data_IF_730496476002
#
_entry.id   IF_730496476002
#
_cell.length_a   1.000
_cell.length_b   1.000
_cell.length_c   1.000
_cell.angle_alpha   90.00
_cell.angle_beta   90.00
_cell.angle_gamma   90.00
#
_symmetry.space_group_name_H-M   'P 1'
#
loop_
_entity.id
_entity.type
_entity.pdbx_description
1 polymer ?
#
# COMPACT_ATOMS: atom_id res chain seq x y z
N UNK A 1 37.77 -1.51 -3.85
CA UNK A 1 36.25 -0.44 -4.13
C UNK A 1 36.09 -0.11 -2.75
N UNK A 2 36.45 0.18 -1.78
CA UNK A 2 36.03 0.76 0.01
C UNK A 2 36.40 2.35 -0.35
N UNK A 3 37.81 2.37 -0.93
CA UNK A 3 37.98 3.90 -1.17
C UNK A 3 37.26 5.03 -2.02
N UNK A 4 36.69 4.26 -2.99
CA UNK A 4 35.93 5.46 -3.80
C UNK A 4 34.82 5.41 -3.20
N UNK A 5 34.32 4.65 -2.02
CA UNK A 5 33.02 5.11 -1.42
C UNK A 5 33.85 6.08 -0.21
N UNK A 6 34.68 5.82 0.21
CA UNK A 6 35.05 6.86 1.12
C UNK A 6 35.22 8.56 0.37
N UNK A 7 35.61 8.54 -1.02
CA UNK A 7 35.74 9.64 -1.65
C UNK A 7 34.00 10.19 -1.86
N UNK A 8 32.98 9.25 -2.21
CA UNK A 8 31.73 10.03 -2.43
C UNK A 8 30.86 10.44 -1.33
N UNK A 9 31.30 9.92 -0.14
CA UNK A 9 30.84 10.59 0.88
C UNK A 9 31.51 11.61 1.39
N UNK A 10 32.96 12.28 1.11
CA UNK A 10 33.43 13.02 1.18
C UNK A 10 32.90 14.31 0.29
N UNK A 11 32.83 13.89 -0.70
CA UNK A 11 31.58 14.82 -1.81
C UNK A 11 30.50 15.31 -1.36
N UNK A 12 29.68 14.29 -0.88
CA UNK A 12 28.51 14.27 -0.55
C UNK A 12 28.30 15.49 0.35
N UNK A 13 29.27 15.38 2.08
CA UNK A 13 29.62 16.32 2.34
C UNK A 13 29.81 17.34 2.11
N UNK A 14 30.45 17.90 1.16
CA UNK A 14 30.75 19.05 1.08
C UNK A 14 29.51 19.70 -0.21
N UNK A 15 28.70 18.60 -0.01
CA UNK A 15 27.69 19.43 -1.21
C UNK A 15 26.91 19.89 0.08
N UNK A 16 26.66 19.15 0.93
CA UNK A 16 25.66 19.07 2.31
C UNK A 16 25.95 20.04 3.18
N UNK A 17 27.08 21.01 2.90
CA UNK A 17 27.76 22.49 3.54
C UNK A 17 27.43 23.81 2.63
N UNK A 18 27.44 23.29 1.70
CA UNK A 18 26.46 24.33 0.77
C UNK A 18 25.45 25.09 0.68
N UNK A 19 25.23 26.35 1.31
CA UNK A 19 24.13 26.80 1.59
C UNK A 19 23.52 27.61 0.49
N UNK A 20 24.20 27.88 -0.42
CA UNK A 20 24.50 28.91 -1.55
C UNK A 20 23.78 28.04 -2.20
N UNK A 21 23.48 26.68 -2.70
CA UNK A 21 22.90 26.22 -3.63
C UNK A 21 21.47 26.03 -3.30
N UNK A 22 20.47 27.06 -3.45
CA UNK A 22 19.17 26.96 -3.47
C UNK A 22 18.30 27.09 -5.03
N UNK A 23 17.10 26.65 -4.55
CA UNK A 23 16.25 26.85 -6.08
C UNK A 23 16.60 27.30 -6.88
N UNK A 24 17.04 29.23 -6.66
CA UNK A 24 17.24 29.70 -7.54
C UNK A 24 18.57 29.84 -8.24
N UNK A 25 19.62 29.18 -7.80
CA UNK A 25 20.70 28.97 -7.87
C UNK A 25 21.02 27.63 -9.14
N UNK A 26 20.14 26.89 -8.74
CA UNK A 26 20.14 25.71 -9.58
C UNK A 26 19.62 25.93 -10.57
N UNK A 27 18.24 26.49 -10.69
CA UNK A 27 17.34 26.62 -11.96
C UNK A 27 18.39 27.68 -13.16
N UNK A 28 20.10 28.10 -13.11
CA UNK A 28 20.68 28.74 -13.55
C UNK A 28 21.74 27.58 -13.90
N UNK A 29 22.05 26.83 -13.90
CA UNK A 29 22.81 25.53 -13.85
C UNK A 29 22.03 25.17 -15.51
N UNK A 30 23.22 24.38 -16.27
CA UNK A 30 23.51 23.53 -17.19
C UNK A 30 22.87 22.11 -16.65
N UNK A 31 22.20 21.86 -17.59
CA UNK A 31 21.19 20.30 -17.10
C UNK A 31 22.13 19.71 -16.69
N UNK A 32 23.77 19.33 -16.97
CA UNK A 32 24.61 18.01 -16.94
C UNK A 32 25.31 18.25 -15.47
N UNK A 33 25.44 19.72 -15.30
CA UNK A 33 26.02 19.65 -13.95
C UNK A 33 24.89 19.86 -12.83
N UNK A 34 23.92 19.33 -13.40
CA UNK A 34 22.18 18.99 -12.46
C UNK A 34 22.13 18.15 -11.89
N UNK A 35 22.47 16.96 -13.68
CA UNK A 35 22.86 15.42 -13.12
C UNK A 35 23.95 15.28 -12.20
N UNK A 36 24.86 15.85 -12.43
CA UNK A 36 26.16 15.20 -11.61
C UNK A 36 26.05 15.60 -10.06
N UNK A 37 25.50 16.75 -9.88
CA UNK A 37 25.24 17.20 -8.51
C UNK A 37 24.21 16.09 -7.85
N UNK A 38 23.42 16.05 -8.63
CA UNK A 38 22.19 14.91 -7.32
C UNK A 38 23.02 13.43 -7.99
N UNK A 39 23.51 13.00 -8.63
CA UNK A 39 24.31 11.97 -8.94
C UNK A 39 25.03 11.42 -8.02
N UNK A 40 25.81 12.90 -7.22
CA UNK A 40 26.51 12.74 -6.03
C UNK A 40 25.79 12.90 -4.74
N UNK A 41 25.18 13.78 -4.34
CA UNK A 41 24.11 14.18 -4.11
C UNK A 41 23.42 12.96 -3.50
N UNK A 42 23.08 11.94 -4.06
CA UNK A 42 21.63 11.12 -3.90
C UNK A 42 22.79 9.81 -3.88
N UNK A 43 24.14 9.95 -4.32
CA UNK A 43 24.75 8.55 -4.08
C UNK A 43 24.50 7.31 -5.24
N UNK A 44 23.76 8.51 -6.35
CA UNK A 44 22.86 7.27 -7.40
C UNK A 44 23.49 7.55 -9.15
N UNK A 45 23.98 6.86 -9.45
CA UNK A 45 24.76 6.62 -10.76
C UNK A 45 24.29 6.72 -12.52
N UNK A 46 22.91 6.01 -11.58
CA UNK A 46 22.04 6.24 -13.05
C UNK A 46 21.47 7.36 -13.56
N UNK A 47 21.94 8.63 -12.70
CA UNK A 47 21.51 9.84 -13.34
C UNK A 47 22.16 10.82 -14.18
N UNK A 48 23.85 10.07 -14.45
CA UNK A 48 24.71 10.61 -14.90
C UNK A 48 24.71 9.53 -16.59
N UNK A 49 24.05 8.03 -16.55
CA UNK A 49 24.05 7.66 -17.31
C UNK A 49 23.37 7.46 -18.80
N UNK A 50 22.73 8.83 -19.13
CA UNK A 50 22.13 9.21 -19.62
C UNK A 50 20.73 8.15 -20.16
N UNK A 51 20.71 7.30 -19.20
CA UNK A 51 19.57 6.59 -19.29
C UNK A 51 18.28 7.36 -18.73
N UNK A 52 18.61 7.90 -18.47
CA UNK A 52 17.25 8.80 -17.32
C UNK A 52 17.40 10.26 -18.00
N UNK A 53 16.37 10.94 -18.35
CA UNK A 53 16.14 12.08 -19.16
C UNK A 53 14.98 12.55 -18.34
N UNK A 54 15.12 13.21 -17.01
CA UNK A 54 14.64 14.18 -16.60
C UNK A 54 14.63 15.60 -16.44
N UNK A 55 13.30 16.08 -16.11
CA UNK A 55 13.62 18.02 -16.56
C UNK A 55 14.52 18.34 -15.41
N UNK A 56 14.89 19.60 -15.92
CA UNK A 56 15.77 20.47 -14.85
C UNK A 56 15.08 20.66 -13.41
N UNK A 57 14.16 20.43 -13.33
CA UNK A 57 12.74 21.03 -12.29
C UNK A 57 12.57 19.61 -11.63
N UNK A 58 12.28 18.83 -12.18
CA UNK A 58 12.81 17.21 -11.47
C UNK A 58 13.94 17.36 -10.83
N UNK A 59 14.90 17.30 -11.36
CA UNK A 59 16.11 17.22 -10.96
C UNK A 59 16.74 18.14 -9.35
N UNK A 60 15.90 19.31 -9.79
CA UNK A 60 15.74 20.29 -8.34
C UNK A 60 15.35 20.20 -7.57
N UNK A 61 14.10 19.87 -7.40
CA UNK A 61 13.14 18.32 -6.67
C UNK A 61 13.72 17.53 -6.18
N UNK A 62 14.59 16.60 -6.35
CA UNK A 62 15.16 15.28 -6.10
C UNK A 62 16.26 16.23 -5.32
N UNK A 63 17.56 17.34 -5.61
CA UNK A 63 18.02 17.78 -5.15
C UNK A 63 17.95 18.31 -3.49
N UNK A 64 16.59 18.61 -3.88
CA UNK A 64 16.33 19.69 -2.65
C UNK A 64 15.17 18.46 -1.46
N UNK A 65 15.64 17.04 -1.89
CA UNK A 65 14.77 15.97 -1.48
C UNK A 65 12.87 16.65 -1.29
N UNK A 66 12.93 17.08 -2.17
CA UNK A 66 10.74 17.56 -2.01
C UNK A 66 10.24 16.16 -3.34
N UNK A 67 11.64 15.32 -4.23
CA UNK A 67 11.04 14.18 -4.94
C UNK A 67 11.84 13.16 -4.64
N UNK A 68 11.10 11.77 -4.88
CA UNK A 68 12.04 10.86 -4.80
C UNK A 68 12.97 10.38 -5.39
N UNK A 69 14.13 10.18 -5.05
CA UNK A 69 15.50 9.57 -5.67
C UNK A 69 15.45 8.78 -6.64
N UNK A 70 14.65 7.48 -6.83
CA UNK A 70 14.29 6.91 -7.30
C UNK A 70 13.17 7.01 -8.59
N UNK A 71 13.59 7.19 -9.54
CA UNK A 71 13.67 7.75 -10.49
C UNK A 71 12.20 7.23 -11.52
N UNK A 72 11.54 6.05 -11.04
CA UNK A 72 10.55 4.71 -11.16
C UNK A 72 9.27 5.11 -10.34
N UNK A 73 9.91 5.77 -9.49
CA UNK A 73 8.84 6.04 -7.72
C UNK A 73 8.33 7.18 -8.45
N UNK A 74 8.84 8.56 -8.87
CA UNK A 74 8.46 9.84 -9.23
C UNK A 74 7.89 10.69 -8.07
N UNK A 75 7.55 9.81 -6.96
CA UNK A 75 6.75 10.60 -5.49
C UNK A 75 7.66 11.91 -5.07
N UNK A 76 6.37 12.86 -4.98
CA UNK A 76 6.42 13.86 -4.24
C UNK A 76 6.58 13.84 -2.61
N UNK A 77 7.63 14.16 -2.05
CA UNK A 77 7.89 13.83 -0.96
C UNK A 77 7.44 15.06 0.46
N UNK A 78 7.13 14.95 1.53
CA UNK A 78 6.46 13.11 1.89
C UNK A 78 5.45 12.32 1.17
N UNK A 79 5.36 11.55 1.15
CA UNK A 79 3.93 10.72 0.43
C UNK A 79 2.83 10.92 1.04
N UNK A 80 2.12 11.15 -0.04
CA UNK A 80 0.90 11.54 1.22
C UNK A 80 0.61 11.89 2.05
N UNK A 81 1.44 13.19 2.00
CA UNK A 81 1.98 14.67 2.67
C UNK A 81 1.68 14.12 4.44
N UNK A 82 2.74 12.38 4.27
CA UNK A 82 2.16 12.38 5.76
C UNK A 82 3.40 12.94 7.05
N UNK A 83 3.17 12.97 8.03
CA UNK A 83 3.58 14.03 9.13
C UNK A 83 3.93 13.59 10.11
N UNK A 84 4.39 12.07 10.04
CA UNK A 84 4.81 11.31 10.84
C UNK A 84 6.22 11.84 11.44
N UNK A 85 6.27 11.87 12.65
CA UNK A 85 8.07 11.96 13.38
C UNK A 85 8.93 11.57 12.66
N UNK A 86 9.17 10.08 11.59
CA UNK A 86 9.84 9.86 11.51
C UNK A 86 10.04 10.37 9.57
N UNK A 87 9.35 10.63 8.97
CA UNK A 87 9.25 11.06 7.79
C UNK A 87 9.94 12.70 7.32
N UNK A 88 9.78 13.32 8.60
CA UNK A 88 9.55 14.60 9.10
C UNK A 88 10.98 14.92 9.35
N UNK A 89 12.30 13.54 9.90
CA UNK A 89 13.24 13.82 10.42
C UNK A 89 14.02 13.08 9.04
N UNK A 90 13.94 12.37 8.41
CA UNK A 90 14.31 11.89 7.16
C UNK A 90 13.96 12.47 6.00
N UNK A 91 15.32 13.34 6.02
CA UNK A 91 14.63 14.46 4.30
C UNK A 91 14.93 13.45 3.34
N UNK A 92 14.55 13.35 2.40
CA UNK A 92 14.07 12.65 1.47
C UNK A 92 13.85 11.07 1.18
N UNK A 93 13.57 10.65 2.38
CA UNK A 93 12.65 9.72 2.50
C UNK A 93 11.54 9.74 1.58
N UNK A 94 11.23 8.16 0.71
CA UNK A 94 9.95 7.91 0.46
C UNK A 94 9.48 7.13 0.95
N UNK A 95 8.32 6.71 1.51
CA UNK A 95 7.52 5.63 2.54
C UNK A 95 6.68 4.33 1.10
N UNK A 96 6.88 5.32 0.03
CA UNK A 96 6.60 4.37 -1.37
C UNK A 96 7.30 2.69 -1.70
N UNK A 97 8.60 3.21 -1.79
CA UNK A 97 9.69 2.43 -1.97
C UNK A 97 11.02 2.61 -1.60
N UNK A 98 11.16 3.46 0.04
CA UNK A 98 12.60 3.09 0.43
C UNK A 98 11.76 2.36 2.30
N UNK A 99 13.03 1.60 2.33
CA UNK A 99 13.00 1.15 3.42
C UNK A 99 13.46 2.10 4.50
N UNK A 100 12.80 2.06 5.61
CA UNK A 100 13.16 3.11 6.62
C UNK A 100 14.59 2.64 7.22
N UNK A 101 14.69 1.56 8.01
CA UNK A 101 16.29 0.91 7.98
C UNK A 101 17.51 1.21 7.39
N UNK A 102 17.58 0.93 5.76
CA UNK A 102 18.80 0.83 4.87
C UNK A 102 18.98 2.45 4.41
N UNK A 103 17.47 2.77 4.02
CA UNK A 103 17.39 4.05 3.32
C UNK A 103 17.19 3.43 1.77
N UNK A 104 17.65 2.34 1.72
CA UNK A 104 17.64 2.12 0.31
C UNK A 104 16.54 1.73 -0.75
N UNK A 105 16.18 2.19 -1.68
CA UNK A 105 14.97 1.75 -2.66
C UNK A 105 15.32 0.11 -3.58
N UNK A 106 14.10 -0.41 -4.11
CA UNK A 106 14.32 -1.22 -5.21
C UNK A 106 12.68 -1.26 -5.44
N UNK A 107 12.45 -2.37 -6.51
CA UNK A 107 11.39 -2.78 -7.11
C UNK A 107 10.31 -3.66 -6.84
N UNK A 108 10.89 -4.68 -5.43
CA UNK A 108 10.20 -5.52 -4.92
C UNK A 108 8.79 -5.64 -4.30
N UNK A 109 8.16 -4.48 -4.91
CA UNK A 109 6.69 -4.72 -4.15
C UNK A 109 5.63 -5.49 -4.05
N UNK A 110 5.64 -6.63 -4.81
CA UNK A 110 5.49 -7.63 -4.97
C UNK A 110 5.60 -9.07 -4.27
N UNK A 111 6.05 -9.09 -3.36
CA UNK A 111 7.03 -10.11 -2.75
C UNK A 111 7.00 -9.96 -0.84
N UNK A 112 7.12 -10.98 -0.20
CA UNK A 112 7.24 -11.49 1.54
C UNK A 112 8.43 -10.51 1.31
N UNK A 113 9.67 -10.16 0.61
CA UNK A 113 10.94 -9.18 0.60
C UNK A 113 10.85 -8.25 1.50
N UNK A 114 9.29 -7.52 1.16
CA UNK A 114 8.98 -6.59 1.75
C UNK A 114 7.65 -6.61 3.01
N UNK A 115 8.45 -6.15 3.80
CA UNK A 115 6.76 -6.21 4.87
C UNK A 115 6.05 -4.88 5.46
N UNK A 116 4.96 -4.55 5.42
CA UNK A 116 4.23 -3.05 5.71
C UNK A 116 3.72 -3.23 6.83
N UNK A 117 3.72 -1.84 7.87
CA UNK A 117 2.56 -1.73 8.67
C UNK A 117 1.67 -1.25 7.99
N UNK A 118 0.31 -2.16 8.43
CA UNK A 118 -1.03 -1.96 8.11
C UNK A 118 -1.66 -0.61 8.67
N UNK A 119 -1.15 0.30 9.55
CA UNK A 119 -1.43 1.57 9.81
C UNK A 119 -1.03 2.62 9.14
N UNK A 120 0.52 2.97 8.65
CA UNK A 120 1.22 3.84 8.54
C UNK A 120 1.52 3.55 7.05
N UNK A 121 1.95 2.18 6.68
CA UNK A 121 1.87 2.20 5.18
C UNK A 121 3.50 2.17 4.95
N UNK A 122 4.01 2.32 6.17
CA UNK A 122 5.43 2.33 6.03
C UNK A 122 6.22 0.73 5.70
N UNK A 123 7.05 0.45 4.58
CA UNK A 123 7.40 -0.76 4.33
C UNK A 123 9.19 -0.85 4.40
N UNK A 124 9.33 -1.56 5.04
CA UNK A 124 10.84 -2.41 5.47
C UNK A 124 10.89 -3.58 4.61
N UNK A 125 12.35 -3.69 3.97
CA UNK A 125 12.75 -5.02 3.96
C UNK A 125 12.36 -6.32 4.62
N UNK A 126 12.23 -7.42 4.96
CA UNK A 126 12.13 -8.48 5.62
C UNK A 126 13.15 -8.93 6.50
N UNK A 127 14.85 -8.36 5.36
CA UNK A 127 16.08 -8.85 5.82
C UNK A 127 16.37 -7.37 7.02
N UNK A 128 16.46 -6.48 6.50
CA UNK A 128 16.49 -5.18 7.37
C UNK A 128 15.63 -5.47 8.69
N UNK A 129 13.95 -5.56 8.88
CA UNK A 129 13.39 -5.75 9.84
C UNK A 129 14.06 -6.81 10.74
N UNK A 130 14.13 -8.30 10.02
CA UNK A 130 14.98 -9.16 11.30
C UNK A 130 15.86 -8.64 11.96
N UNK A 131 17.15 -8.13 11.04
CA UNK A 131 18.49 -7.51 11.46
C UNK A 131 18.33 -6.70 12.75
N UNK A 132 17.26 -5.67 12.44
CA UNK A 132 17.03 -4.65 13.29
C UNK A 132 15.90 -4.87 14.74
N UNK A 133 15.73 -6.35 14.87
CA UNK A 133 14.46 -7.15 15.54
C UNK A 133 13.23 -6.35 15.63
N UNK A 134 12.82 -5.51 14.42
CA UNK A 134 11.55 -5.69 13.80
C UNK A 134 10.62 -6.69 13.68
N UNK A 135 10.87 -7.48 13.09
CA UNK A 135 10.67 -8.91 12.98
C UNK A 135 10.63 -9.69 13.97
N UNK A 136 9.99 -9.90 14.88
CA UNK A 136 9.61 -10.60 16.09
C UNK A 136 8.21 -11.23 17.12
N UNK A 137 8.52 -12.37 17.47
CA UNK A 137 7.27 -12.80 18.09
C UNK A 137 7.13 -12.32 19.14
N UNK A 138 5.72 -12.10 19.33
CA UNK A 138 4.88 -11.03 20.47
C UNK A 138 3.50 -11.12 20.84
N UNK A 139 2.63 -10.98 21.65
CA UNK A 139 1.47 -11.18 22.02
C UNK A 139 0.81 -11.31 20.97
N UNK A 140 -0.19 -12.32 20.59
CA UNK A 140 -0.96 -12.41 19.43
C UNK A 140 -2.13 -11.32 19.66
N UNK A 141 -2.12 -10.32 18.55
CA UNK A 141 -3.47 -9.21 18.07
C UNK A 141 -4.82 -9.97 18.09
N UNK A 142 -4.48 -11.00 17.65
CA UNK A 142 -6.49 -11.73 17.55
C UNK A 142 -6.66 -12.95 18.18
N UNK A 143 -5.63 -13.37 18.93
CA UNK A 143 -5.23 -14.67 19.52
C UNK A 143 -5.99 -14.95 21.09
N UNK A 144 -5.99 -16.14 21.54
CA UNK A 144 -6.66 -15.98 22.95
C UNK A 144 -5.53 -15.68 24.02
N UNK A 145 -5.66 -14.86 24.97
CA UNK A 145 -4.63 -14.34 25.76
C UNK A 145 -3.56 -15.96 26.66
N UNK A 146 -2.07 -15.08 26.42
CA UNK A 146 -1.36 -16.20 26.19
C UNK A 146 -0.98 -16.99 24.92
N UNK A 147 -1.32 -16.43 23.75
CA UNK A 147 -0.63 -17.09 22.57
C UNK A 147 0.42 -15.72 22.30
N UNK A 148 1.28 -16.79 21.41
CA UNK A 148 2.56 -15.36 20.78
C UNK A 148 2.18 -15.60 19.03
N UNK A 149 2.63 -14.69 18.61
CA UNK A 149 2.94 -14.81 16.70
C UNK A 149 3.51 -13.95 16.52
N UNK A 150 4.23 -14.36 15.19
CA UNK A 150 5.11 -13.26 14.89
C UNK A 150 4.55 -11.73 14.48
N UNK A 151 5.59 -10.70 14.54
CA UNK A 151 4.83 -9.34 14.38
C UNK A 151 5.76 -8.69 13.71
N UNK A 152 5.51 -7.85 12.55
CA UNK A 152 6.98 -6.63 12.52
C UNK A 152 6.30 -5.29 13.06
N UNK A 153 6.69 -5.03 13.98
CA UNK A 153 7.27 -3.30 14.31
C UNK A 153 7.14 -2.49 13.65
N UNK A 154 6.38 -1.69 13.09
CA UNK A 154 7.02 -0.43 12.63
C UNK A 154 8.18 0.58 12.90
N UNK A 155 9.15 1.13 12.76
CA UNK A 155 9.91 2.21 12.97
C UNK A 155 9.11 3.65 13.06
N UNK A 156 8.20 3.87 12.38
CA UNK A 156 7.42 5.01 12.29
C UNK A 156 6.72 5.27 13.36
N UNK A 157 5.68 4.27 13.09
CA UNK A 157 4.34 4.44 14.43
C UNK A 157 4.51 3.39 15.48
N UNK A 158 5.64 2.70 15.63
CA UNK A 158 5.90 1.14 16.68
C UNK A 158 4.75 0.59 16.37
N UNK A 159 3.30 0.80 15.93
CA UNK A 159 2.33 -0.51 15.49
C UNK A 159 3.00 -1.67 15.20
N UNK A 160 2.60 -2.99 15.89
CA UNK A 160 2.80 -4.54 15.70
C UNK A 160 1.85 -4.84 15.28
N UNK A 161 2.27 -5.45 13.12
CA UNK A 161 1.27 -5.53 12.25
C UNK A 161 1.57 -7.63 12.21
N UNK A 162 0.56 -8.49 12.34
CA UNK A 162 0.71 -9.52 11.84
C UNK A 162 1.19 -9.64 10.91
N UNK A 163 2.26 -11.43 10.99
CA UNK A 163 2.81 -11.40 10.07
C UNK A 163 2.12 -12.07 9.08
N UNK A 164 1.49 -13.80 9.64
CA UNK A 164 1.18 -14.65 8.71
C UNK A 164 0.22 -14.49 7.86
N UNK A 165 -0.84 -13.54 8.28
CA UNK A 165 -2.35 -13.25 7.06
C UNK A 165 -1.00 -12.29 6.24
N UNK A 166 -0.56 -10.94 6.76
CA UNK A 166 0.64 -10.25 5.67
C UNK A 166 0.76 -11.21 4.57
N UNK A 167 2.03 -12.38 4.65
CA UNK A 167 2.52 -13.12 3.99
C UNK A 167 1.61 -14.39 3.42
N UNK A 168 0.35 -14.64 4.05
CA UNK A 168 -0.47 -15.26 3.06
C UNK A 168 -1.10 -14.38 2.00
N UNK A 169 -1.86 -13.33 2.22
CA UNK A 169 -2.33 -12.43 1.27
C UNK A 169 -1.23 -11.88 -0.21
N UNK A 170 0.32 -11.66 0.35
CA UNK A 170 1.21 -11.51 -0.40
C UNK A 170 1.13 -12.86 -1.81
N UNK A 171 1.06 -14.67 -1.03
CA UNK A 171 1.04 -15.25 -1.89
C UNK A 171 -0.29 -15.66 -2.60
N UNK A 172 -1.47 -15.39 -2.15
CA UNK A 172 -2.57 -15.30 -2.88
C UNK A 172 -2.82 -14.30 -3.32
N UNK A 173 -1.87 -13.01 -3.46
CA UNK A 173 -2.23 -11.98 -4.60
C UNK A 173 -1.07 -12.28 -5.79
N UNK A 174 0.29 -12.29 -5.46
CA UNK A 174 1.13 -12.62 -5.95
C UNK A 174 1.92 -13.79 -6.50
N UNK A 175 1.50 -14.69 -5.78
CA UNK A 175 2.80 -15.78 -6.08
C UNK A 175 2.14 -16.33 -7.57
N UNK A 176 0.84 -16.56 -7.78
CA UNK A 176 0.61 -16.62 -9.66
C UNK A 176 1.75 -16.01 -10.87
N UNK A 177 2.35 -15.16 -10.26
CA UNK A 177 3.16 -14.42 -11.55
C UNK A 177 4.43 -14.60 -11.19
N UNK A 178 5.05 -15.47 -9.72
CA UNK A 178 6.33 -15.63 -9.73
C UNK A 178 6.69 -16.36 -10.23
N UNK A 179 8.20 -16.72 -11.29
CA UNK A 179 9.00 -17.57 -11.87
C UNK A 179 9.49 -18.51 -10.59
N UNK A 180 10.57 -19.21 -11.16
CA UNK A 180 11.81 -20.41 -10.01
C UNK A 180 11.77 -19.56 -8.95
N UNK A 181 12.85 -18.95 -9.74
CA UNK A 181 13.84 -17.77 -8.64
C UNK A 181 12.86 -17.13 -7.80
N UNK A 182 11.98 -16.29 -8.07
CA UNK A 182 11.44 -15.53 -7.34
C UNK A 182 10.57 -16.14 -6.35
N UNK A 183 10.13 -17.45 -6.51
CA UNK A 183 9.19 -17.89 -5.91
C UNK A 183 10.44 -18.69 -4.78
N UNK A 184 11.39 -19.05 -4.99
CA UNK A 184 12.61 -19.71 -4.58
C UNK A 184 13.19 -18.76 -3.10
N UNK A 185 12.95 -17.84 -3.76
CA UNK A 185 13.55 -16.50 -2.72
C UNK A 185 12.02 -16.13 -1.70
N UNK A 186 11.41 -16.02 -2.45
CA UNK A 186 10.21 -15.62 -1.33
C UNK A 186 9.60 -16.60 -0.28
N UNK A 187 10.16 -17.94 -0.80
CA UNK A 187 9.85 -19.20 0.11
C UNK A 187 11.34 -18.92 1.24
N UNK A 188 12.19 -18.93 0.79
CA UNK A 188 12.97 -18.62 1.93
C UNK A 188 12.96 -17.49 2.79
N UNK A 189 13.07 -16.23 2.12
CA UNK A 189 12.08 -15.42 3.02
C UNK A 189 11.31 -15.62 4.33
N UNK A 190 10.22 -16.47 4.06
CA UNK A 190 8.99 -16.70 4.62
C UNK A 190 9.75 -17.47 5.73
N UNK A 191 10.49 -18.47 5.49
CA UNK A 191 11.31 -19.72 5.94
C UNK A 191 12.36 -18.98 7.18
N UNK A 192 13.09 -17.27 6.94
CA UNK A 192 13.65 -16.80 7.89
C UNK A 192 12.40 -15.94 8.90
N UNK A 193 11.81 -15.71 8.12
CA UNK A 193 10.63 -14.28 9.19
C UNK A 193 10.13 -15.27 10.13
N UNK A 194 9.76 -16.09 10.00
CA UNK A 194 8.97 -17.44 10.74
C UNK A 194 10.05 -18.85 11.67
N UNK A 195 11.65 -18.40 11.52
CA UNK A 195 12.44 -19.36 12.17
C UNK A 195 12.13 -19.42 13.22
N UNK A 196 12.24 -18.51 14.25
CA UNK A 196 11.67 -18.12 15.80
C UNK A 196 10.23 -18.16 16.67
N UNK A 197 9.46 -18.72 15.27
CA UNK A 197 8.32 -18.38 15.60
C UNK A 197 7.87 -20.02 17.37
N UNK A 198 6.92 -19.08 17.95
CA UNK A 198 6.94 -20.24 19.08
C UNK A 198 5.65 -20.58 18.65
N UNK A 199 4.58 -20.01 18.14
CA UNK A 199 3.31 -20.14 17.72
C UNK A 199 2.76 -21.51 16.81
N UNK A 200 2.24 -22.77 16.66
CA UNK A 200 1.81 -23.49 16.33
C UNK A 200 1.94 -22.95 14.62
N UNK A 201 0.83 -21.78 13.98
CA UNK A 201 0.67 -21.58 12.81
C UNK A 201 2.08 -20.74 11.84
N UNK A 202 2.73 -20.13 12.81
CA UNK A 202 4.14 -19.81 12.28
C UNK A 202 4.98 -21.10 12.39
N UNK A 203 5.51 -21.75 13.24
CA UNK A 203 6.15 -23.01 13.29
C UNK A 203 5.86 -23.69 11.91
N UNK A 204 4.35 -23.97 11.41
CA UNK A 204 3.86 -25.11 10.49
C UNK A 204 4.12 -24.39 9.03
N UNK A 205 4.60 -23.26 9.42
CA UNK A 205 4.52 -21.79 8.18
C UNK A 205 6.09 -22.51 7.44
N UNK A 206 6.57 -22.61 8.47
CA UNK A 206 8.52 -22.40 8.62
C UNK A 206 8.73 -24.31 8.31
N UNK A 207 8.14 -25.22 8.64
CA UNK A 207 8.22 -25.97 8.39
C UNK A 207 8.07 -26.23 6.87
N UNK A 208 6.53 -25.78 6.72
CA UNK A 208 6.00 -25.84 5.00
C UNK A 208 7.06 -25.23 3.77
N UNK A 209 7.59 -24.22 4.33
CA UNK A 209 8.23 -23.87 3.25
C UNK A 209 9.72 -24.12 3.55
N UNK A 210 10.56 -24.68 3.72
CA UNK A 210 11.57 -25.65 3.48
C UNK A 210 10.99 -26.91 3.34
N UNK A 211 10.05 -27.63 3.44
CA UNK A 211 9.71 -28.81 2.87
C UNK A 211 9.53 -27.97 0.94
N UNK A 212 8.65 -27.29 0.85
CA UNK A 212 8.50 -26.75 -0.52
C UNK A 212 10.02 -26.41 -1.16
N UNK A 213 11.14 -25.70 -0.67
CA UNK A 213 12.42 -25.25 -0.89
C UNK A 213 12.92 -26.25 -1.43
N UNK A 214 12.96 -27.12 -0.57
CA UNK A 214 13.95 -28.28 -0.61
C UNK A 214 13.59 -29.18 -2.36
N UNK A 215 11.89 -29.14 -2.19
CA UNK A 215 11.39 -30.03 -3.34
C UNK A 215 11.31 -28.89 -4.84
N UNK A 216 11.95 -27.83 -4.39
CA UNK A 216 11.53 -27.36 -5.83
C UNK A 216 12.91 -26.83 -5.91
N UNK A 217 14.13 -27.14 -5.47
CA UNK A 217 15.91 -26.84 -5.81
C UNK A 217 15.99 -28.40 -6.28
N UNK A 218 15.57 -29.46 -5.49
CA UNK A 218 15.86 -31.24 -6.07
C UNK A 218 14.56 -30.64 -7.20
N UNK A 219 14.04 -29.68 -8.07
CA UNK A 219 12.90 -29.78 -9.63
C UNK A 219 12.08 -31.21 -9.56
N UNK A 220 11.88 -31.55 -7.66
CA UNK A 220 10.60 -32.47 -7.49
C UNK A 220 9.07 -31.76 -7.38
N UNK A 221 9.37 -30.93 -8.09
CA UNK A 221 7.69 -30.47 -8.01
C UNK A 221 7.93 -29.32 -8.73
N UNK A 222 6.61 -28.35 -9.39
CA UNK A 222 7.11 -27.58 -10.59
C UNK A 222 6.76 -25.96 -9.45
N UNK A 223 6.89 -24.76 -9.94
CA UNK A 223 6.65 -23.68 -9.26
C UNK A 223 4.96 -23.49 -9.28
N UNK A 224 3.93 -23.83 -10.44
CA UNK A 224 2.56 -23.48 -9.83
C UNK A 224 2.62 -24.56 -8.82
N UNK A 225 2.45 -25.93 -8.67
CA UNK A 225 2.32 -26.82 -7.87
C UNK A 225 2.52 -26.43 -6.79
N UNK A 226 4.03 -26.05 -6.37
CA UNK A 226 4.49 -25.28 -4.90
C UNK A 226 3.76 -24.08 -4.43
N UNK A 227 3.28 -23.13 -5.62
CA UNK A 227 2.79 -22.02 -5.47
C UNK A 227 0.78 -22.56 -4.55
N UNK A 228 0.52 -23.93 -5.46
CA UNK A 228 -0.31 -24.32 -5.44
C UNK A 228 -0.67 -24.91 -3.47
N UNK A 229 -0.24 -25.09 -3.33
CA UNK A 229 0.27 -26.08 -1.90
C UNK A 229 0.21 -25.23 -0.94
N UNK A 230 1.28 -24.42 -1.25
CA UNK A 230 1.52 -23.44 0.06
C UNK A 230 0.25 -22.29 0.05
N UNK A 231 -1.03 -21.98 -0.99
CA UNK A 231 -1.96 -21.53 -0.76
C UNK A 231 -2.82 -22.14 -0.38
N UNK A 232 -3.05 -23.57 -1.01
CA UNK A 232 -4.49 -24.34 0.08
C UNK A 232 -3.67 -24.21 1.44
N UNK A 233 -2.27 -24.73 1.98
CA UNK A 233 -1.98 -24.83 3.29
C UNK A 233 -2.38 -23.71 4.05
N UNK A 234 -2.08 -22.11 3.37
CA UNK A 234 -3.03 -21.08 4.29
C UNK A 234 -4.51 -21.13 4.21
N UNK A 235 -5.01 -21.73 3.60
CA UNK A 235 -7.02 -21.87 3.39
C UNK A 235 -7.26 -22.93 4.85
N UNK A 236 -6.20 -24.03 4.68
CA UNK A 236 -6.29 -24.60 5.68
C UNK A 236 -6.03 -24.61 7.25
N UNK A 237 -5.05 -23.76 7.12
CA UNK A 237 -4.49 -23.06 8.26
C UNK A 237 -5.36 -22.29 9.07
N UNK A 238 -6.40 -22.14 8.48
CA UNK A 238 -7.65 -20.61 8.89
C UNK A 238 -8.65 -21.18 9.69
N UNK A 239 -8.99 -22.42 9.20
CA UNK A 239 -10.08 -23.57 9.63
C UNK A 239 -10.41 -24.22 10.86
N UNK A 240 -9.05 -24.82 11.01
CA UNK A 240 -8.73 -25.98 12.23
C UNK A 240 -8.06 -25.18 13.37
N UNK A 241 -9.28 -24.35 14.30
CA UNK A 241 -9.38 -23.79 15.72
C UNK A 241 -10.64 -24.05 15.58
N UNK A 242 -10.97 -25.52 16.07
CA UNK A 242 -12.22 -25.80 17.07
C UNK A 242 -11.71 -27.56 17.65
N UNK A 243 -10.80 -27.74 18.53
CA UNK A 243 -10.45 -28.76 19.33
C UNK A 243 -10.12 -29.93 19.07
N UNK A 244 -10.13 -31.06 19.83
CA UNK A 244 -9.43 -30.40 21.33
C UNK A 244 -7.81 -31.18 21.42
N UNK A 245 -7.43 -31.43 22.32
CA UNK A 245 -6.07 -32.15 22.50
C UNK A 245 -6.77 -33.73 22.78
N UNK A 246 -5.64 -34.58 21.94
CA UNK A 246 -5.96 -36.01 22.30
C UNK A 246 -5.00 -36.69 23.00
N UNK A 247 -4.86 -36.92 24.46
CA UNK A 247 -4.28 -38.03 24.97
C UNK A 247 -5.22 -39.20 25.24
N UNK A 248 -4.69 -39.97 25.59
CA UNK A 248 -4.95 -41.22 25.69
C UNK A 248 -6.30 -41.33 27.02
N UNK A 249 -7.09 -42.98 26.81
CA UNK A 249 -8.14 -42.77 27.45
C UNK A 249 -8.12 -44.00 28.62
N UNK A 250 -8.64 -43.52 29.52
CA UNK A 250 -8.88 -44.30 31.01
C UNK A 250 -10.38 -43.76 31.31
N UNK A 251 -11.22 -44.79 31.27
CA UNK A 251 -12.39 -45.30 32.10
C UNK A 251 -12.81 -44.22 33.53
N UNK A 252 -14.38 -44.23 33.43
CA UNK A 252 -15.21 -44.02 34.26
C UNK A 252 -15.38 -43.62 35.88
N UNK A 253 -16.13 -42.83 35.87
CA UNK A 253 -17.55 -42.93 37.10
C UNK A 253 -18.10 -41.29 37.04
N UNK A 254 -19.85 -41.41 37.03
CA UNK A 254 -20.38 -40.68 37.23
C UNK A 254 -21.31 -40.33 38.51
N UNK A 255 -22.24 -39.55 39.09
CA UNK A 255 -22.53 -38.39 38.92
C UNK A 255 -22.99 -37.23 40.20
N UNK A 256 -22.96 -35.92 40.50
CA UNK A 256 -23.68 -35.38 41.20
C UNK A 256 -23.86 -34.41 41.11
N UNK A 257 -24.94 -33.88 41.30
CA UNK A 257 -26.07 -32.95 40.66
C UNK A 257 -25.77 -31.56 41.65
N UNK A 258 -25.58 -29.81 42.02
CA UNK A 258 -27.21 -29.52 42.46
C UNK A 258 -26.71 -28.00 43.04
N UNK A 259 -27.40 -27.24 42.11
CA UNK A 259 -27.87 -25.75 42.50
C UNK A 259 -27.00 -24.85 42.40
N UNK A 260 -27.74 -23.86 41.00
CA UNK A 260 -28.93 -22.73 41.15
C UNK A 260 -27.79 -21.38 42.43
N UNK A 261 -27.82 -20.53 41.48
CA UNK A 261 -27.59 -18.99 42.18
C UNK A 261 -27.32 -17.86 41.04
N UNK A 262 -28.56 -17.31 41.14
CA UNK A 262 -29.13 -16.08 40.18
C UNK A 262 -28.12 -15.12 39.69
N UNK A 263 -28.34 -14.41 38.74
CA UNK A 263 -28.44 -12.64 38.05
C UNK A 263 -26.86 -12.24 37.60
N UNK A 264 -26.72 -11.94 36.64
CA UNK A 264 -26.37 -10.91 36.08
C UNK A 264 -26.27 -10.73 34.20
N UNK A 265 -27.54 -9.98 34.02
CA UNK A 265 -27.27 -9.87 32.54
C UNK A 265 -26.07 -9.38 31.50
N UNK A 266 -25.74 -9.93 30.59
CA UNK A 266 -25.08 -9.55 29.25
C UNK A 266 -25.73 -9.56 28.43
N UNK A 267 -26.02 -8.26 27.34
CA UNK A 267 -26.39 -7.93 26.29
C UNK A 267 -25.88 -9.15 25.12
N UNK A 268 -26.40 -9.08 24.26
CA UNK A 268 -25.72 -10.11 22.99
C UNK A 268 -24.83 -8.69 22.18
N UNK A 269 -24.20 -8.62 21.54
CA UNK A 269 -23.07 -7.80 20.64
C UNK A 269 -23.20 -8.28 19.48
N UNK A 270 -24.14 -7.08 18.52
CA UNK A 270 -24.57 -7.73 17.06
C UNK A 270 -23.40 -8.23 16.31
N UNK A 271 -24.08 -8.70 15.49
CA UNK A 271 -23.11 -9.64 13.85
C UNK A 271 -22.49 -8.06 13.47
N UNK A 272 -20.90 -8.40 13.25
CA UNK A 272 -20.50 -7.42 12.40
C UNK A 272 -19.56 -8.10 11.65
N UNK A 273 -20.17 -7.61 9.88
CA UNK A 273 -19.46 -8.21 8.96
C UNK A 273 -17.70 -7.71 8.86
N UNK A 274 -17.15 -8.69 8.34
CA UNK A 274 -15.60 -8.52 8.17
C UNK A 274 -15.75 -7.46 7.05
N UNK A 275 -14.51 -6.90 8.29
CA UNK A 275 -13.45 -5.66 7.66
C UNK A 275 -13.16 -6.00 6.27
N UNK A 276 -13.31 -5.02 5.25
CA UNK A 276 -12.70 -4.79 3.99
C UNK A 276 -11.47 -4.34 4.04
N UNK A 277 -9.86 -4.75 4.04
CA UNK A 277 -9.09 -4.68 3.65
C UNK A 277 -9.06 -3.83 2.18
N UNK A 278 -8.85 -2.36 2.64
CA UNK A 278 -8.61 -1.45 0.80
C UNK A 278 -7.28 -1.36 0.52
N UNK A 279 -7.04 -2.10 -0.27
CA UNK A 279 -5.96 -2.13 -1.38
C UNK A 279 -6.21 -0.61 -2.10
N UNK A 280 -4.95 0.10 -1.22
CA UNK A 280 -4.61 1.09 -1.72
C UNK A 280 -3.62 1.20 -3.54
N UNK A 281 -4.71 1.41 -4.18
CA UNK A 281 -4.50 1.91 -5.52
C UNK A 281 -3.39 1.95 -6.34
N UNK A 282 -2.77 1.74 -6.99
CA UNK A 282 -1.85 1.02 -8.29
C UNK A 282 -1.51 2.48 -8.96
N UNK A 283 -2.34 3.52 -8.75
CA UNK A 283 -2.78 4.55 -9.65
C UNK A 283 -2.64 5.91 -9.22
N UNK A 284 -0.89 6.64 -8.59
CA UNK A 284 -0.76 8.26 -8.61
C UNK A 284 0.57 8.36 -9.09
N UNK A 285 0.63 8.56 -10.57
CA UNK A 285 1.05 9.41 -11.29
C UNK A 285 0.51 10.08 -12.27
N UNK A 286 -0.48 11.13 -12.04
CA UNK A 286 -1.06 11.63 -13.36
C UNK A 286 -0.33 12.38 -14.20
N UNK A 287 -0.70 12.94 -15.50
CA UNK A 287 -0.28 13.49 -16.37
C UNK A 287 -0.16 12.95 -17.72
N UNK A 288 -1.05 13.21 -18.66
CA UNK A 288 -0.78 12.72 -19.75
C UNK A 288 0.24 13.04 -20.53
N UNK A 289 1.13 11.64 -21.21
CA UNK A 289 1.51 11.28 -22.69
C UNK A 289 2.09 10.03 -22.95
N UNK A 290 1.54 9.68 -23.57
CA UNK A 290 1.20 8.41 -24.65
C UNK A 290 2.62 7.79 -24.38
N UNK A 291 3.04 6.56 -24.11
CA UNK A 291 4.12 5.61 -23.89
C UNK A 291 4.41 5.37 -25.70
N UNK A 292 5.83 5.65 -26.11
CA UNK A 292 6.64 4.76 -27.15
C UNK A 292 7.19 3.62 -26.57
N UNK A 293 6.79 2.53 -27.25
CA UNK A 293 7.14 1.11 -26.75
C UNK A 293 8.35 1.07 -27.18
N UNK A 294 9.82 0.33 -26.46
CA UNK A 294 11.12 0.14 -27.05
C UNK A 294 11.29 -1.25 -25.94
N UNK A 295 10.88 -2.50 -26.82
CA UNK A 295 11.82 -3.57 -27.38
C UNK A 295 12.14 -4.64 -26.38
N UNK A 296 11.26 -5.02 -25.09
CA UNK A 296 11.51 -5.55 -24.66
C UNK A 296 11.16 -7.39 -24.42
N UNK A 297 9.67 -7.66 -24.86
CA UNK A 297 8.49 -8.28 -24.71
C UNK A 297 8.47 -9.68 -25.83
N UNK A 298 9.34 -9.21 -26.84
CA UNK A 298 9.56 -10.21 -27.85
C UNK A 298 9.64 -11.84 -28.01
N UNK A 299 10.63 -11.70 -27.18
CA UNK A 299 11.03 -13.76 -26.46
C UNK A 299 10.86 -14.16 -26.05
N UNK A 300 9.23 -13.94 -25.14
CA UNK A 300 8.91 -14.77 -24.47
C UNK A 300 7.49 -15.41 -25.00
N UNK A 301 6.95 -15.31 -26.10
CA UNK A 301 5.83 -15.38 -26.67
C UNK A 301 5.82 -16.88 -27.65
N UNK A 302 6.95 -17.07 -27.86
CA UNK A 302 7.08 -17.79 -29.02
C UNK A 302 7.34 -19.27 -28.78
N UNK A 303 7.39 -19.50 -27.30
CA UNK A 303 7.45 -21.23 -26.24
C UNK A 303 6.39 -21.32 -26.64
N UNK A 304 5.30 -20.54 -26.52
CA UNK A 304 3.60 -20.97 -26.34
C UNK A 304 2.63 -21.66 -27.09
N UNK A 305 3.16 -21.74 -28.68
CA UNK A 305 2.15 -21.61 -29.66
C UNK A 305 2.46 -23.27 -30.00
N UNK A 306 2.98 -24.06 -29.24
CA UNK A 306 2.80 -25.53 -29.65
C UNK A 306 2.41 -26.43 -28.83
N UNK A 307 0.97 -26.24 -28.40
CA UNK A 307 -0.14 -26.90 -27.65
C UNK A 307 -1.75 -26.65 -28.45
N UNK A 308 -2.16 -27.63 -28.79
CA UNK A 308 -3.05 -27.53 -29.41
C UNK A 308 -5.06 -27.40 -28.70
N UNK A 309 -5.64 -26.95 -29.11
CA UNK A 309 -6.93 -27.28 -28.97
C UNK A 309 -7.73 -27.22 -30.49
N UNK A 310 -7.86 -28.12 -30.48
CA UNK A 310 -8.75 -28.91 -31.81
C UNK A 310 -10.42 -28.13 -31.32
N UNK A 311 -10.12 -27.18 -32.91
CA UNK A 311 -11.25 -26.78 -33.21
C UNK A 311 -12.08 -27.40 -34.68
N UNK A 312 -12.78 -28.10 -35.02
CA UNK A 312 -13.15 -28.47 -35.86
C UNK A 312 -13.62 -27.64 -36.95
N UNK A 313 -13.21 -26.99 -38.03
CA UNK A 313 -13.62 -25.79 -39.59
C UNK A 313 -12.84 -26.60 -40.71
N UNK A 314 -13.96 -26.78 -41.25
CA UNK A 314 -13.65 -27.97 -42.49
C UNK A 314 -13.49 -26.91 -44.08
N UNK A 315 -12.04 -26.91 -44.37
CA UNK A 315 -11.58 -26.04 -45.40
C UNK A 315 -10.75 -27.00 -46.52
N UNK A 316 -11.26 -28.27 -47.26
CA UNK A 316 -11.00 -28.73 -48.15
C UNK A 316 -10.19 -27.86 -49.25
N UNK A 317 -9.19 -27.84 -49.80
CA UNK A 317 -8.65 -27.51 -50.96
C UNK A 317 -8.15 -29.32 -51.59
N UNK A 318 -8.80 -29.76 -52.58
CA UNK A 318 -8.84 -30.96 -53.33
C UNK A 318 -7.45 -31.42 -53.49
N UNK A 319 -7.69 -33.20 -53.34
CA UNK A 319 -6.42 -34.02 -53.98
C UNK A 319 -6.05 -33.41 -55.55
N UNK A 320 -4.72 -32.86 -55.45
CA UNK A 320 -4.45 -32.61 -57.15
C UNK A 320 -3.02 -33.64 -57.16
N UNK A 321 -2.76 -34.38 -58.25
CA UNK A 321 -2.00 -35.53 -58.61
C UNK A 321 -0.47 -34.55 -58.62
N UNK A 322 0.25 -35.71 -58.69
CA UNK A 322 2.15 -35.59 -58.76
C UNK A 322 1.56 -34.77 -60.43
N UNK A 323 2.16 -33.52 -60.37
CA UNK A 323 3.28 -33.27 -61.64
C UNK A 323 3.66 -31.91 -61.45
N UNK A 324 4.59 -31.66 -61.93
CA UNK A 324 5.91 -30.76 -62.57
C UNK A 324 5.57 -29.36 -61.89
N UNK A 325 6.77 -28.73 -60.75
CA UNK A 325 7.64 -27.73 -61.46
C UNK A 325 6.69 -26.13 -61.39
N UNK A 326 5.55 -25.98 -60.95
CA UNK A 326 4.97 -24.91 -61.20
C UNK A 326 4.62 -24.66 -59.51
N UNK A 327 4.93 -24.13 -58.71
CA UNK A 327 4.81 -23.44 -57.17
C UNK A 327 5.73 -22.07 -57.56
N UNK A 328 5.87 -21.20 -58.33
CA UNK A 328 6.54 -20.16 -58.36
C UNK A 328 6.73 -19.16 -57.38
N UNK A 329 7.60 -18.66 -56.99
CA UNK A 329 7.64 -17.42 -55.92
C UNK A 329 6.66 -16.95 -55.74
N UNK A 330 5.89 -16.27 -56.81
CA UNK A 330 4.47 -16.07 -56.81
C UNK A 330 3.31 -16.45 -56.02
N UNK A 331 3.17 -17.67 -55.99
CA UNK A 331 2.07 -18.41 -55.02
C UNK A 331 2.61 -18.06 -53.64
N UNK A 332 3.76 -18.30 -53.31
CA UNK A 332 4.13 -18.12 -51.98
C UNK A 332 3.68 -16.84 -51.46
N UNK A 333 4.66 -15.37 -52.78
CA UNK A 333 4.15 -14.33 -52.23
C UNK A 333 2.60 -14.15 -51.80
N UNK A 334 1.70 -14.23 -52.70
CA UNK A 334 0.29 -14.32 -52.45
C UNK A 334 -0.29 -14.79 -51.30
N UNK A 335 0.18 -16.18 -50.24
CA UNK A 335 0.24 -16.30 -49.48
C UNK A 335 0.59 -15.74 -48.14
N UNK A 336 1.68 -15.47 -48.45
CA UNK A 336 2.04 -14.27 -47.38
C UNK A 336 1.43 -12.80 -47.21
N UNK A 337 1.07 -12.45 -48.52
CA UNK A 337 0.19 -11.34 -48.42
C UNK A 337 -1.46 -11.64 -47.72
N UNK A 338 -1.71 -12.56 -47.90
CA UNK A 338 -2.75 -12.87 -47.29
C UNK A 338 -2.88 -12.98 -45.51
N UNK A 339 -1.91 -13.68 -45.44
CA UNK A 339 -1.33 -13.80 -43.79
C UNK A 339 -1.19 -12.29 -43.72
N UNK A 340 -0.56 -11.76 -44.01
CA UNK A 340 -0.02 -10.13 -43.52
C UNK A 340 -1.48 -9.32 -43.16
N UNK A 341 -2.36 -9.24 -44.00
CA UNK A 341 -3.55 -8.63 -44.66
C UNK A 341 -4.44 -9.32 -42.98
N UNK A 342 -4.40 -10.34 -42.86
CA UNK A 342 -5.21 -11.08 -41.78
C UNK A 342 -4.20 -10.73 -40.27
N UNK A 343 -3.16 -10.81 -40.16
CA UNK A 343 -2.50 -9.87 -38.85
C UNK A 343 -2.83 -8.41 -38.63
N UNK A 344 -3.01 -7.56 -39.72
CA UNK A 344 -3.47 -6.56 -39.71
C UNK A 344 -4.44 -6.41 -38.74
N UNK A 345 -5.20 -6.55 -39.84
CA UNK A 345 -6.72 -6.66 -39.60
C UNK A 345 -7.04 -7.01 -38.13
N UNK A 346 -6.41 -8.03 -37.45
CA UNK A 346 -6.36 -8.82 -35.98
C UNK A 346 -5.47 -7.21 -35.63
N UNK A 347 -4.76 -6.25 -35.39
CA UNK A 347 -4.31 -5.57 -34.85
C UNK A 347 -5.21 -4.17 -34.71
N UNK A 348 -5.49 -4.23 -35.93
CA UNK A 348 -6.72 -2.99 -36.18
C UNK A 348 -7.69 -3.17 -35.33
N UNK A 349 -8.62 -4.93 -35.28
CA UNK A 349 -9.39 -4.74 -34.06
C UNK A 349 -9.05 -4.77 -32.57
N UNK A 350 -7.74 -5.48 -32.53
CA UNK A 350 -7.47 -5.00 -31.06
C UNK A 350 -7.41 -3.51 -30.65
N UNK A 351 -7.07 -2.76 -31.61
CA UNK A 351 -6.59 -1.30 -31.89
C UNK A 351 -8.52 -0.62 -31.30
N UNK A 352 -9.23 -1.16 -31.76
CA UNK A 352 -10.44 -0.66 -31.84
C UNK A 352 -11.33 -1.02 -30.72
N UNK A 353 -10.88 -2.17 -29.96
CA UNK A 353 -11.61 -2.92 -29.05
C UNK A 353 -10.66 -1.96 -27.70
N UNK A 354 -9.32 -2.10 -27.71
CA UNK A 354 -8.33 -1.23 -26.61
C UNK A 354 -9.06 0.42 -26.29
N UNK A 355 -9.18 1.16 -27.60
CA UNK A 355 -9.79 2.26 -27.79
C UNK A 355 -11.50 1.84 -26.72
N UNK A 356 -12.21 1.60 -27.18
CA UNK A 356 -13.43 0.97 -26.48
C UNK A 356 -13.26 1.50 -24.82
N UNK A 357 -12.14 0.54 -24.48
CA UNK A 357 -12.09 -0.03 -23.16
C UNK A 357 -11.93 1.10 -22.74
N UNK A 358 -10.66 2.38 -23.05
CA UNK A 358 -10.70 3.81 -22.98
C UNK A 358 -11.82 4.48 -22.85
N UNK A 359 -12.33 4.27 -23.75
CA UNK A 359 -13.70 5.15 -23.71
C UNK A 359 -14.91 4.73 -22.50
N UNK A 360 -15.02 3.68 -22.08
CA UNK A 360 -15.64 3.20 -20.95
C UNK A 360 -14.79 3.93 -19.45
N UNK A 361 -13.31 3.56 -19.52
CA UNK A 361 -12.76 3.95 -18.52
C UNK A 361 -13.27 5.65 -17.97
N UNK A 362 -12.82 6.10 -19.35
CA UNK A 362 -13.03 8.00 -18.97
C UNK A 362 -14.44 8.36 -18.49
N UNK A 363 -15.20 7.83 -18.99
CA UNK A 363 -16.98 7.79 -19.01
C UNK A 363 -17.41 7.45 -17.22
N UNK A 364 -16.65 6.36 -16.60
CA UNK A 364 -16.95 6.10 -15.52
C UNK A 364 -16.18 6.55 -14.21
N UNK A 365 -14.83 7.23 -14.30
CA UNK A 365 -14.07 7.94 -13.95
C UNK A 365 -14.65 9.38 -13.98
N UNK A 366 -15.18 10.06 -14.86
CA UNK A 366 -16.05 11.23 -14.53
C UNK A 366 -16.94 11.13 -14.63
N UNK A 367 -18.18 10.09 -14.43
CA UNK A 367 -19.12 9.59 -13.49
C UNK A 367 -18.80 9.87 -12.36
N UNK A 368 -17.57 9.11 -11.81
CA UNK A 368 -17.26 8.90 -10.04
C UNK A 368 -17.06 10.25 -9.59
N UNK A 369 -16.17 11.15 -10.20
CA UNK A 369 -15.72 12.83 -10.29
C UNK A 369 -16.65 13.02 -9.34
N UNK A 370 -17.46 13.42 -10.59
CA UNK A 370 -19.26 13.93 -10.35
C UNK A 370 -19.63 13.76 -8.68
N UNK A 371 -20.07 12.14 -8.94
CA UNK A 371 -20.16 11.74 -7.41
C UNK A 371 -19.74 12.40 -6.50
N UNK A 372 -18.45 11.88 -6.41
CA UNK A 372 -17.55 12.39 -5.29
C UNK A 372 -17.79 14.07 -5.10
N UNK A 373 -17.59 14.66 -6.24
CA UNK A 373 -18.01 16.54 -6.57
C UNK A 373 -19.06 17.02 -5.67
N UNK A 374 -20.25 16.00 -6.08
CA UNK A 374 -21.97 16.05 -5.22
C UNK A 374 -21.84 15.75 -3.56
N UNK A 375 -21.17 14.75 -3.28
CA UNK A 375 -21.12 14.43 -2.20
C UNK A 375 -20.35 15.34 -1.00
N UNK A 376 -18.90 15.66 -1.33
CA UNK A 376 -18.63 16.71 -0.81
C UNK A 376 -18.74 18.18 -0.66
N UNK A 377 -19.96 18.38 -1.94
CA UNK A 377 -20.53 19.88 -1.81
C UNK A 377 -21.47 19.49 -0.82
N UNK A 378 -22.27 18.35 -0.37
CA UNK A 378 -23.79 18.08 0.84
C UNK A 378 -23.02 18.25 2.18
N UNK A 379 -21.52 17.92 2.24
CA UNK A 379 -20.60 17.91 3.58
C UNK A 379 -20.43 19.07 3.90
N UNK A 380 -19.95 20.34 2.74
CA UNK A 380 -19.57 21.43 3.50
C UNK A 380 -21.05 22.43 3.38
N UNK A 381 -22.52 22.18 2.72
CA UNK A 381 -23.28 22.48 3.03
C UNK A 381 -23.73 22.32 4.43
N UNK A 382 -23.78 21.13 4.78
CA UNK A 382 -24.58 20.65 6.06
C UNK A 382 -23.45 21.73 7.27
N UNK A 383 -22.39 21.44 7.37
CA UNK A 383 -21.60 21.65 7.96
C UNK A 383 -21.50 22.93 7.97
N UNK A 384 -21.73 24.26 7.22
CA UNK A 384 -22.04 25.30 7.17
C UNK A 384 -23.31 25.58 7.91
N UNK A 385 -24.27 25.25 7.74
CA UNK A 385 -25.36 25.24 7.98
C UNK A 385 -25.37 24.88 10.12
N UNK A 386 -24.76 23.76 10.10
CA UNK A 386 -24.32 23.00 11.49
C UNK A 386 -23.78 24.21 12.47
N UNK A 387 -22.50 24.97 11.82
CA UNK A 387 -22.01 26.24 12.30
C UNK A 387 -22.55 27.29 12.68
N UNK A 388 -23.71 27.77 11.64
CA UNK A 388 -24.47 28.85 11.73
C UNK A 388 -25.72 28.82 13.05
N UNK A 389 -26.15 27.00 13.04
CA UNK A 389 -26.82 27.16 14.02
C UNK A 389 -26.24 27.28 15.18
N UNK A 390 -25.28 26.45 15.32
CA UNK A 390 -24.38 26.58 16.99
C UNK A 390 -24.14 27.80 17.14
N UNK A 391 -23.64 29.26 16.03
CA UNK A 391 -23.64 30.41 16.30
C UNK A 391 -25.07 31.31 17.30
N UNK A 392 -25.79 30.55 16.26
CA UNK A 392 -27.45 31.25 16.74
C UNK A 392 -27.52 30.85 18.33
N UNK A 393 -27.49 29.56 19.07
CA UNK A 393 -27.74 29.17 19.97
C UNK A 393 -26.66 30.18 21.26
N UNK A 394 -25.59 30.09 20.85
CA UNK A 394 -24.49 31.48 21.67
C UNK A 394 -25.05 32.39 21.73
N UNK A 395 -25.87 32.79 20.83
CA UNK A 395 -25.72 34.54 20.57
C UNK A 395 -27.56 34.66 21.53
N UNK A 396 -28.33 33.31 21.44
CA UNK A 396 -29.51 33.28 22.58
C UNK A 396 -29.23 33.50 23.92
N UNK A 397 -28.27 32.69 23.94
CA UNK A 397 -27.62 32.57 25.52
C UNK A 397 -26.94 33.70 26.22
N UNK A 398 -26.46 34.37 24.99
CA UNK A 398 -25.75 35.62 25.72
C UNK A 398 -26.57 36.57 25.76
N UNK A 399 -27.83 36.46 25.08
CA UNK A 399 -28.90 37.63 24.95
C UNK A 399 -29.91 37.05 26.33
N UNK A 400 -29.87 36.01 26.70
CA UNK A 400 -30.81 35.60 27.79
C UNK A 400 -30.03 35.83 29.40
N UNK A 401 -28.17 35.83 29.01
CA UNK A 401 -27.86 36.20 30.15
C UNK A 401 -27.67 37.86 30.38
N UNK A 402 -27.77 38.62 29.06
CA UNK A 402 -27.98 40.27 29.59
C UNK A 402 -29.46 40.36 30.13
N UNK A 403 -30.22 39.87 29.83
CA UNK A 403 -31.20 40.30 29.77
C UNK A 403 -31.59 39.91 31.43
N UNK A 404 -30.60 38.59 32.24
CA UNK A 404 -31.12 38.61 33.42
C UNK A 404 -29.91 39.87 34.17
N UNK A 405 -28.96 39.63 33.52
CA UNK A 405 -27.76 40.72 34.67
C UNK A 405 -28.95 42.25 33.75
N UNK A 406 -29.67 42.42 33.67
CA UNK A 406 -30.55 44.14 33.24
C UNK A 406 -31.45 43.65 34.32
N UNK A 407 -32.45 42.79 34.79
CA UNK A 407 -33.21 42.56 35.06
C UNK A 407 -32.66 42.56 37.35
N UNK A 408 -31.60 41.90 37.37
CA UNK A 408 -30.42 42.34 38.53
C UNK A 408 -30.31 43.55 39.14
N UNK A 409 -29.80 44.30 37.87
CA UNK A 409 -29.02 46.03 37.85
C UNK A 409 -30.41 46.66 38.30
N UNK A 410 -31.72 46.52 38.00
CA UNK A 410 -32.35 47.32 38.19
C UNK A 410 -33.48 46.64 39.36
N UNK A 411 -33.02 45.75 40.48
CA UNK A 411 -33.25 45.12 41.57
C UNK A 411 -32.57 45.64 42.59
N UNK A 412 -31.18 45.74 41.75
CA UNK A 412 -30.37 46.05 43.04
C UNK A 412 -30.08 48.00 43.07
N UNK A 413 -30.59 48.47 41.88
CA UNK A 413 -30.90 49.81 41.99
C UNK A 413 -32.05 50.02 42.78
N UNK A 414 -33.22 49.37 43.01
CA UNK A 414 -34.72 49.44 43.64
C UNK A 414 -33.95 49.54 45.32
N UNK A 415 -33.35 48.25 45.69
CA UNK A 415 -32.69 48.08 46.60
C UNK A 415 -31.96 49.56 47.14
N UNK A 416 -31.13 49.89 46.83
CA UNK A 416 -30.04 51.14 46.83
C UNK A 416 -30.94 52.31 46.86
N UNK A 417 -31.80 52.14 46.61
CA UNK A 417 -32.65 53.69 46.59
C UNK A 417 -33.80 53.33 47.92
N UNK A 418 -34.21 52.32 47.92
CA UNK A 418 -35.50 51.91 49.14
C UNK A 418 -34.05 52.15 50.55
N UNK A 419 -32.77 51.98 50.66
CA UNK A 419 -31.99 51.98 51.73
C UNK A 419 -31.59 53.48 52.13
N UNK A 420 -31.34 54.20 50.99
CA UNK A 420 -30.72 55.56 50.86
C UNK A 420 -32.07 56.33 51.32
N UNK A 421 -33.06 55.92 51.14
CA UNK A 421 -34.69 56.73 51.71
C UNK A 421 -34.63 56.54 53.24
N UNK A 422 -34.82 55.31 53.48
CA UNK A 422 -34.80 54.94 55.05
C UNK A 422 -33.49 55.83 55.91
N UNK A 423 -31.76 55.19 55.24
CA UNK A 423 -31.36 56.38 55.76
C UNK A 423 -31.41 57.69 56.05
N UNK A 424 -32.20 58.26 54.83
CA UNK A 424 -32.67 60.02 55.31
C UNK A 424 -33.80 60.28 56.25
N UNK A 425 -34.80 58.87 56.47
CA UNK A 425 -35.79 59.09 56.91
C UNK A 425 -35.36 58.68 58.75
N UNK A 426 -34.32 58.09 58.57
CA UNK A 426 -33.49 57.95 59.89
C UNK A 426 -32.89 59.25 60.49
N UNK A 427 -32.09 59.57 59.47
CA UNK A 427 -31.72 61.03 59.87
C UNK A 427 -32.08 62.25 60.34
N UNK A 428 -33.45 62.20 59.53
CA UNK A 428 -34.63 62.99 59.95
C UNK A 428 -35.39 63.29 61.22
N UNK A 429 -35.52 61.84 61.14
CA UNK A 429 -36.38 61.58 63.20
C UNK A 429 -34.95 61.65 64.52
N UNK A 430 -33.55 62.00 64.06
CA UNK A 430 -32.49 62.71 64.66
C UNK A 430 -32.50 63.78 64.96
N UNK A 431 -32.60 64.65 64.12
CA UNK A 431 -33.29 66.52 64.20
C UNK A 431 -34.17 66.78 64.96
#
# INVERSE_FOLDING_TARGET
MPEKRKQLVGLQKRLDRRSDLTKETLLKCQKDQLEILVAVKMGVGSFISGKVQLPAKELIEIFLFMRCRNVNCNSVLPVDDCDCKFCSANKGFCSSCMCPVCMKFDSANNTCSWVGCDVCSHWCHAACGMQKNLIRPGPSLKGPSGTSEVQFHCMGCNHASEMFGFVKDVFVLCAKDWGLEILIKELDCVRQIFRGSEDFKGKELHIKAEELLSKLESKSISPLNACSIIIQFFNHAGTKLNFPASGVPVKELMPTEANIGKDASCMLPSTSTPSKYTVYNLNSSGGRHEPQMNDLRQNSLKAALLSDPKIDDEFHFGKLSKKDGFDSIESIVRVKEAEASMFQSKADEARREAEGYWRIIRLKSENLEEEYAEKLGKLHLQETKERRRKKLEELKVLEDSHCDYFKMKLRMQSEIKGLLERMEATKQQWV
#
